data_IF_513648177372
#
_entry.id   IF_513648177372
#
_cell.length_a   1.000
_cell.length_b   1.000
_cell.length_c   1.000
_cell.angle_alpha   90.00
_cell.angle_beta   90.00
_cell.angle_gamma   90.00
#
_symmetry.space_group_name_H-M   'P 1'
#
loop_
_entity.id
_entity.type
_entity.pdbx_description
1 polymer ?
#
# COMPACT_ATOMS: atom_id res chain seq x y z
N UNK A 1 21.27 -5.80 3.81
CA UNK A 1 19.74 -5.04 2.98
C UNK A 1 20.07 -3.34 2.97
N UNK A 2 20.45 -3.20 3.65
CA UNK A 2 21.37 -1.81 3.67
C UNK A 2 22.47 -1.88 2.77
N UNK A 3 23.58 -2.78 2.32
CA UNK A 3 24.42 -2.97 1.10
C UNK A 3 23.79 -3.30 0.18
N UNK A 4 22.50 -3.96 -0.08
CA UNK A 4 21.78 -3.71 -1.14
C UNK A 4 21.30 -2.61 -1.54
N UNK A 5 20.98 -1.10 -0.96
CA UNK A 5 20.40 0.11 -1.22
C UNK A 5 18.63 0.10 -0.58
N UNK A 6 18.52 -1.12 0.12
CA UNK A 6 17.35 -1.48 0.84
C UNK A 6 17.17 -0.55 2.29
N UNK A 7 16.25 0.49 2.61
CA UNK A 7 16.02 1.09 4.16
C UNK A 7 15.10 0.07 4.81
N UNK A 8 15.39 -0.25 5.97
CA UNK A 8 14.76 -1.48 6.62
C UNK A 8 13.52 -0.45 7.77
N UNK A 9 12.40 -1.15 7.57
CA UNK A 9 11.13 -0.57 8.31
C UNK A 9 11.07 -1.66 9.08
N UNK A 10 10.95 -1.68 10.50
CA UNK A 10 10.46 -3.00 11.24
C UNK A 10 9.79 -2.71 12.13
N UNK A 11 8.68 -3.85 11.98
CA UNK A 11 7.81 -4.39 13.16
C UNK A 11 8.98 -4.36 14.73
N UNK A 12 8.06 -3.94 15.79
CA UNK A 12 8.68 -4.24 17.22
C UNK A 12 7.62 -5.60 17.41
N UNK A 13 7.82 -6.50 17.03
CA UNK A 13 6.75 -7.74 17.50
C UNK A 13 7.36 -9.48 17.75
N UNK A 14 6.66 -10.08 18.46
CA UNK A 14 5.54 -9.76 19.02
C UNK A 14 5.90 -10.03 20.53
N UNK A 15 5.34 -10.78 21.15
CA UNK A 15 5.84 -11.16 22.94
C UNK A 15 6.53 -12.36 23.72
N UNK A 16 6.91 -12.53 24.49
CA UNK A 16 8.25 -13.46 25.38
C UNK A 16 7.31 -13.92 25.91
N UNK A 17 7.01 -15.67 26.09
CA UNK A 17 6.49 -15.99 26.79
C UNK A 17 6.77 -16.70 27.90
N UNK A 18 8.70 -16.63 27.81
CA UNK A 18 9.19 -16.83 29.00
C UNK A 18 8.93 -15.34 30.33
N UNK A 19 8.27 -14.60 30.01
CA UNK A 19 7.49 -13.62 30.95
C UNK A 19 6.25 -14.03 31.08
N UNK A 20 5.92 -14.13 32.35
CA UNK A 20 4.43 -13.85 32.74
C UNK A 20 3.98 -13.05 32.02
N UNK A 21 2.51 -12.96 31.54
CA UNK A 21 1.82 -12.20 31.10
C UNK A 21 2.99 -11.15 29.36
N UNK A 22 3.60 -11.89 28.99
CA UNK A 22 4.56 -11.23 27.98
C UNK A 22 3.63 -11.35 26.45
N UNK A 23 3.06 -12.02 26.57
CA UNK A 23 2.48 -12.18 25.34
C UNK A 23 2.65 -13.73 24.70
N UNK A 24 2.87 -14.17 23.49
CA UNK A 24 2.61 -15.05 22.73
C UNK A 24 4.00 -14.38 21.67
N UNK A 25 4.83 -15.79 20.54
CA UNK A 25 5.55 -15.16 19.62
C UNK A 25 4.71 -15.29 18.38
N UNK A 26 3.75 -15.03 17.87
CA UNK A 26 2.75 -15.08 16.75
C UNK A 26 1.75 -14.02 16.59
N UNK A 27 0.85 -14.27 15.52
CA UNK A 27 -0.48 -13.20 15.25
C UNK A 27 -1.48 -13.41 16.11
N UNK A 28 -1.74 -12.68 17.04
CA UNK A 28 -3.08 -12.98 18.07
C UNK A 28 -2.19 -13.29 19.62
N UNK A 29 -1.24 -13.42 19.52
CA UNK A 29 -0.14 -13.75 20.96
C UNK A 29 -0.22 -13.01 22.23
N UNK A 30 -1.61 -12.09 22.25
CA UNK A 30 -1.74 -10.97 22.95
C UNK A 30 -0.60 -9.75 23.41
N UNK A 31 -0.70 -8.78 23.94
CA UNK A 31 -0.32 -7.92 24.43
C UNK A 31 0.60 -7.83 25.64
N UNK A 32 1.94 -7.43 25.55
CA UNK A 32 2.42 -7.28 26.87
C UNK A 32 1.47 -7.04 27.73
N UNK A 33 1.41 -7.46 29.28
CA UNK A 33 0.31 -6.41 30.23
C UNK A 33 1.09 -6.69 31.51
N UNK A 34 2.11 -7.76 32.05
CA UNK A 34 2.21 -7.63 32.89
C UNK A 34 3.64 -6.79 33.29
N UNK A 35 3.65 -5.99 34.45
CA UNK A 35 4.69 -4.94 34.89
C UNK A 35 6.04 -5.53 34.25
N UNK A 36 6.09 -7.12 34.88
CA UNK A 36 7.77 -7.61 34.65
C UNK A 36 7.71 -7.61 33.17
N UNK A 37 6.78 -8.23 32.39
CA UNK A 37 7.16 -8.05 31.05
C UNK A 37 7.11 -6.59 30.34
N UNK A 38 6.70 -5.32 30.76
CA UNK A 38 6.73 -4.64 29.95
C UNK A 38 7.94 -3.39 30.29
N UNK A 39 8.63 -4.00 31.35
CA UNK A 39 9.79 -3.83 32.01
C UNK A 39 11.07 -4.52 30.66
N UNK A 40 10.16 -5.96 30.83
CA UNK A 40 11.44 -6.74 29.76
C UNK A 40 11.21 -6.01 28.56
N UNK A 41 10.15 -5.74 27.98
CA UNK A 41 10.04 -5.18 26.84
C UNK A 41 10.95 -3.69 26.52
N UNK A 42 10.84 -2.94 27.81
CA UNK A 42 11.43 -1.35 27.24
C UNK A 42 12.76 -2.15 26.96
N UNK A 43 13.55 -2.93 27.77
CA UNK A 43 15.27 -2.99 27.77
C UNK A 43 15.25 -3.78 26.24
N UNK A 44 13.94 -4.77 26.11
CA UNK A 44 14.70 -5.16 24.38
C UNK A 44 14.38 -3.97 23.71
N UNK A 45 13.46 -2.99 23.59
CA UNK A 45 13.52 -2.24 22.70
C UNK A 45 14.36 -0.95 22.94
N UNK A 46 15.13 -0.83 23.95
CA UNK A 46 16.39 0.15 23.71
C UNK A 46 17.42 -0.58 23.19
N UNK A 47 17.48 -2.23 23.74
CA UNK A 47 19.21 -3.19 23.25
C UNK A 47 18.58 -3.32 21.49
N UNK A 48 17.50 -3.39 21.24
CA UNK A 48 17.47 -3.51 19.60
C UNK A 48 17.32 -1.89 18.64
N UNK A 49 17.04 -0.81 19.08
CA UNK A 49 17.32 0.56 18.66
C UNK A 49 18.82 1.03 18.75
N UNK A 50 19.48 0.23 20.32
CA UNK A 50 21.00 0.64 20.06
C UNK A 50 21.72 0.10 19.17
N UNK A 51 21.07 -1.26 18.83
CA UNK A 51 22.10 -1.91 18.04
C UNK A 51 22.12 -1.99 16.61
N UNK A 52 20.58 -1.31 16.39
CA UNK A 52 20.12 -0.96 14.99
C UNK A 52 19.72 0.14 13.83
N UNK A 53 19.95 1.31 15.30
CA UNK A 53 18.83 2.69 15.31
C UNK A 53 19.86 3.57 14.18
N UNK A 54 21.46 3.09 13.34
CA UNK A 54 22.19 3.57 12.56
C UNK A 54 21.77 3.39 10.91
N UNK A 55 20.92 2.12 10.86
CA UNK A 55 20.35 1.60 9.83
C UNK A 55 19.18 1.38 9.37
N UNK A 56 18.23 1.92 10.74
CA UNK A 56 16.99 1.55 10.86
C UNK A 56 16.45 3.16 11.81
N UNK A 57 15.52 3.85 11.21
CA UNK A 57 14.57 4.62 11.88
C UNK A 57 13.07 5.33 11.48
N UNK A 58 12.90 4.24 11.02
CA UNK A 58 11.14 3.48 10.66
C UNK A 58 10.73 2.00 11.94
N UNK A 59 10.06 2.90 12.54
CA UNK A 59 9.58 2.03 13.85
C UNK A 59 8.08 1.32 13.87
N UNK A 60 7.49 0.51 13.44
CA UNK A 60 6.14 0.05 13.72
C UNK A 60 6.22 -0.79 14.74
N UNK A 61 5.11 -0.01 15.46
CA UNK A 61 4.67 -0.53 16.83
C UNK A 61 4.41 -1.85 17.12
N UNK A 62 4.13 -2.73 17.59
CA UNK A 62 3.00 -4.04 17.22
C UNK A 62 2.41 -4.42 15.98
N UNK A 63 2.40 -5.57 15.52
CA UNK A 63 1.00 -6.06 14.53
C UNK A 63 -0.03 -6.40 14.40
N UNK A 64 -1.08 -5.75 14.19
CA UNK A 64 -2.48 -5.93 14.41
C UNK A 64 -3.00 -5.92 15.52
N UNK A 65 -2.91 -5.62 16.66
CA UNK A 65 -3.10 -5.34 18.14
C UNK A 65 -4.62 -5.95 17.93
N UNK A 66 -5.09 -6.90 18.45
CA UNK A 66 -6.55 -7.79 19.28
C UNK A 66 -7.03 -7.60 20.68
N UNK A 67 -6.56 -6.03 21.24
CA UNK A 67 -6.99 -5.90 22.47
C UNK A 67 -8.02 -5.43 22.72
N UNK A 68 -9.45 -4.69 21.35
CA UNK A 68 -10.09 -4.93 21.42
C UNK A 68 -10.71 -3.03 21.50
N UNK A 69 -11.55 -2.54 21.52
CA UNK A 69 -12.04 -1.07 21.74
C UNK A 69 -12.33 -0.47 23.36
N UNK A 70 -12.26 0.79 23.12
CA UNK A 70 -12.59 1.03 24.71
C UNK A 70 -11.25 0.92 25.36
N UNK A 71 -11.54 0.27 26.87
CA UNK A 71 -10.12 0.09 27.70
C UNK A 71 -9.34 -0.99 26.68
N UNK A 72 -9.17 -1.52 25.34
CA UNK A 72 -8.14 -2.34 25.00
C UNK A 72 -7.60 -1.55 24.20
N UNK A 73 -8.08 -0.68 23.31
CA UNK A 73 -6.98 0.60 22.51
C UNK A 73 -6.60 1.14 23.61
N UNK A 74 -6.82 1.95 24.84
CA UNK A 74 -6.27 2.75 26.06
C UNK A 74 -5.05 1.55 26.19
N UNK A 75 -4.83 0.03 26.20
CA UNK A 75 -4.11 -0.78 26.67
C UNK A 75 -2.98 -0.64 25.87
N UNK A 76 -3.61 -0.42 24.44
CA UNK A 76 -2.47 -0.59 23.63
C UNK A 76 -2.13 0.80 23.24
N UNK A 77 -2.43 1.84 23.53
CA UNK A 77 -2.19 3.38 23.27
C UNK A 77 -1.43 3.67 24.79
N UNK A 78 -1.53 2.83 25.57
CA UNK A 78 -0.35 3.21 26.92
C UNK A 78 1.18 2.29 26.36
N UNK A 79 0.57 1.22 26.08
CA UNK A 79 1.84 0.69 25.25
C UNK A 79 2.55 0.93 24.18
N UNK A 80 2.32 1.44 23.28
CA UNK A 80 2.25 2.49 22.14
C UNK A 80 3.43 3.60 23.08
N UNK A 81 2.88 4.56 23.87
CA UNK A 81 3.92 5.59 24.89
C UNK A 81 5.18 4.85 25.25
N UNK A 82 5.18 3.84 26.06
CA UNK A 82 6.22 3.31 26.81
C UNK A 82 7.23 2.91 26.03
N UNK A 83 6.59 2.66 24.86
CA UNK A 83 7.81 1.86 23.22
C UNK A 83 8.20 2.93 22.86
N UNK A 84 7.59 3.98 22.48
CA UNK A 84 7.98 5.76 21.53
C UNK A 84 8.75 6.14 22.36
N UNK A 85 8.40 6.37 23.75
CA UNK A 85 9.42 7.33 24.45
C UNK A 85 11.00 6.76 24.79
N UNK A 86 11.05 5.23 25.15
CA UNK A 86 12.07 4.65 25.07
C UNK A 86 12.98 4.40 23.67
N UNK A 87 12.22 4.74 22.28
CA UNK A 87 12.64 4.91 21.03
C UNK A 87 13.19 6.73 21.07
N UNK A 88 12.52 7.59 21.27
CA UNK A 88 12.94 8.80 21.23
C UNK A 88 14.06 9.13 22.24
N UNK A 89 14.18 8.57 23.33
CA UNK A 89 15.56 8.94 24.07
C UNK A 89 16.37 8.42 23.19
N UNK A 90 16.58 7.46 22.21
CA UNK A 90 17.90 7.14 21.68
C UNK A 90 18.20 7.76 20.04
N UNK A 91 16.82 7.80 19.53
CA UNK A 91 16.26 8.27 18.30
C UNK A 91 15.54 9.54 17.82
N UNK A 92 15.47 10.59 18.53
CA UNK A 92 14.72 11.71 19.04
C UNK A 92 13.90 11.99 17.44
N UNK A 93 14.57 11.63 16.39
CA UNK A 93 13.80 11.68 14.62
C UNK A 93 13.35 11.08 14.51
N UNK A 94 13.30 9.43 15.07
CA UNK A 94 12.97 8.21 14.34
C UNK A 94 11.24 8.26 13.66
N UNK A 95 10.86 7.70 12.67
CA UNK A 95 9.74 7.42 12.32
C UNK A 95 8.81 6.49 12.97
N UNK A 96 8.04 7.13 13.93
CA UNK A 96 7.12 6.13 14.79
C UNK A 96 5.91 5.96 14.20
N UNK A 97 5.12 4.35 13.87
CA UNK A 97 4.14 3.77 13.37
C UNK A 97 3.30 3.06 14.31
N UNK A 98 2.01 3.71 14.66
CA UNK A 98 1.22 2.18 15.37
C UNK A 98 0.14 2.24 15.06
N UNK A 99 -0.11 0.77 14.97
CA UNK A 99 -1.53 -0.19 14.50
C UNK A 99 -2.52 0.02 14.42
N UNK A 100 -3.73 0.40 13.38
CA UNK A 100 -4.96 0.50 13.31
C UNK A 100 -5.76 -0.39 13.71
N UNK A 101 -5.47 -1.58 14.86
CA UNK A 101 -6.51 -2.35 15.21
C UNK A 101 -6.23 -3.53 14.44
N UNK A 102 -6.14 -4.86 14.58
CA UNK A 102 -6.40 -5.54 13.97
C UNK A 102 -6.10 -5.54 12.50
N UNK A 103 -6.37 -5.87 11.29
CA UNK A 103 -6.29 -5.56 9.89
C UNK A 103 -6.20 -4.06 9.42
N UNK A 104 -7.53 -3.64 10.19
CA UNK A 104 -8.18 -1.99 10.13
C UNK A 104 -8.82 -1.76 10.24
N UNK A 105 -8.91 -1.15 11.46
CA UNK A 105 -9.78 -0.61 12.44
C UNK A 105 -10.23 0.86 13.02
N UNK A 106 -10.53 1.33 11.70
CA UNK A 106 -10.54 3.27 12.35
C UNK A 106 -10.98 3.96 13.53
N UNK A 107 -11.58 3.22 14.46
CA UNK A 107 -12.28 3.71 15.30
C UNK A 107 -11.40 3.01 16.73
N UNK A 108 -10.89 2.25 16.30
CA UNK A 108 -9.84 1.73 17.58
C UNK A 108 -8.82 2.66 16.91
N UNK A 109 -8.27 2.98 16.07
CA UNK A 109 -6.92 4.22 15.65
C UNK A 109 -7.24 5.09 16.34
N UNK A 110 -9.01 5.42 16.36
CA UNK A 110 -9.52 6.95 17.10
C UNK A 110 -9.45 7.14 18.07
N UNK A 111 -9.98 5.80 18.83
CA UNK A 111 -9.69 5.53 20.54
C UNK A 111 -8.14 5.76 21.10
N UNK A 112 -7.46 5.43 20.18
CA UNK A 112 -6.08 5.41 20.63
C UNK A 112 -5.21 6.66 20.59
N UNK A 113 -5.28 7.74 19.20
CA UNK A 113 -5.46 9.02 19.24
C UNK A 113 -5.50 9.66 20.19
N UNK A 114 -7.22 9.35 20.65
CA UNK A 114 -7.69 10.25 21.97
C UNK A 114 -7.10 9.86 23.00
N UNK A 115 -6.63 8.84 23.40
CA UNK A 115 -5.65 8.73 24.47
C UNK A 115 -4.49 9.21 24.33
N UNK A 116 -4.20 9.02 23.20
CA UNK A 116 -2.43 9.63 23.65
C UNK A 116 -2.76 11.71 23.41
N UNK A 117 -3.84 12.09 22.76
CA UNK A 117 -4.17 13.28 23.58
C UNK A 117 -4.10 13.60 24.88
N UNK A 118 -5.04 13.04 25.56
CA UNK A 118 -5.76 13.08 26.83
C UNK A 118 -4.05 13.18 27.02
N UNK A 119 -3.17 12.66 27.11
CA UNK A 119 -1.49 11.68 28.10
C UNK A 119 -0.81 13.39 27.18
N UNK A 120 -1.24 14.07 26.43
CA UNK A 120 -0.04 14.94 25.57
C UNK A 120 1.26 14.08 24.74
N UNK A 121 0.41 13.40 24.37
CA UNK A 121 1.68 12.09 23.83
C UNK A 121 1.50 12.15 22.40
N UNK A 122 0.72 13.39 21.41
CA UNK A 122 0.68 12.81 20.22
C UNK A 122 2.05 12.61 19.46
N UNK A 123 2.83 14.13 19.97
CA UNK A 123 4.10 14.06 19.02
C UNK A 123 5.22 13.28 19.21
N UNK A 124 4.80 11.68 20.25
CA UNK A 124 5.05 10.98 20.20
C UNK A 124 5.36 9.71 18.54
N UNK A 125 4.33 9.77 17.73
CA UNK A 125 3.89 9.36 16.85
C UNK A 125 3.87 9.79 15.55
N UNK A 126 4.24 9.01 14.25
CA UNK A 126 4.12 10.15 13.10
C UNK A 126 3.57 9.47 12.00
N UNK A 127 2.53 8.24 12.43
CA UNK A 127 1.70 7.25 11.68
C UNK A 127 0.64 6.40 11.77
N UNK A 128 -0.26 6.35 11.62
CA UNK A 128 -1.13 4.94 11.54
C UNK A 128 -0.85 4.08 10.33
N UNK A 129 -0.54 2.77 10.74
CA UNK A 129 -0.35 1.50 9.69
C UNK A 129 -1.59 1.06 9.86
N UNK A 130 -2.16 0.45 8.31
CA UNK A 130 -3.53 -0.22 8.24
C UNK A 130 -2.94 -1.08 7.35
N UNK A 131 -3.71 -2.44 7.35
CA UNK A 131 -3.64 -3.87 6.29
C UNK A 131 -4.61 -3.84 5.69
N UNK A 132 -5.43 -3.19 4.83
CA UNK A 132 -6.59 -2.69 4.10
C UNK A 132 -7.10 -4.00 3.23
N UNK A 133 -7.18 -5.54 3.54
CA UNK A 133 -7.53 -6.68 2.94
C UNK A 133 -9.00 -6.77 2.08
N UNK A 134 -8.58 -7.05 1.00
CA UNK A 134 -10.09 -6.94 0.19
C UNK A 134 -9.90 -7.74 -0.94
N UNK A 135 -10.81 -8.58 -1.67
CA UNK A 135 -10.53 -8.79 -2.80
C UNK A 135 -10.94 -8.40 -4.05
N UNK A 136 -11.65 -7.31 -3.89
CA UNK A 136 -11.68 -6.13 -4.67
C UNK A 136 -10.27 -4.86 -3.84
N UNK A 137 -9.27 -4.40 -4.05
CA UNK A 137 -8.46 -3.59 -3.75
C UNK A 137 -8.83 -2.06 -3.67
N UNK A 138 -9.89 -1.87 -4.83
CA UNK A 138 -10.35 -0.56 -4.77
C UNK A 138 -11.69 -0.14 -4.01
N UNK A 139 -12.10 -1.08 -3.21
CA UNK A 139 -13.18 -0.98 -2.04
C UNK A 139 -12.57 -0.13 -1.04
N UNK A 140 -11.49 -0.46 -0.49
CA UNK A 140 -11.11 0.58 0.72
C UNK A 140 -10.16 1.94 0.63
N UNK A 141 -10.19 2.23 -0.44
CA UNK A 141 -9.35 3.76 -0.71
C UNK A 141 -10.41 4.56 -0.13
N UNK A 142 -11.88 4.98 -0.10
CA UNK A 142 -12.76 6.11 0.73
C UNK A 142 -12.58 5.82 2.16
N UNK A 143 -12.17 4.55 2.36
CA UNK A 143 -11.91 4.08 4.40
C UNK A 143 -10.32 4.75 4.46
N UNK A 144 -9.39 4.19 3.59
CA UNK A 144 -7.80 5.33 4.00
C UNK A 144 -8.10 6.81 3.79
N UNK A 145 -8.89 7.60 3.18
CA UNK A 145 -8.61 8.74 2.63
C UNK A 145 -9.08 9.00 3.89
N UNK A 146 -10.47 8.79 5.05
CA UNK A 146 -10.98 8.91 6.20
C UNK A 146 -10.52 8.98 6.96
N UNK A 147 -9.67 7.62 7.30
CA UNK A 147 -8.17 7.34 7.91
C UNK A 147 -7.23 8.72 8.20
N UNK A 148 -6.75 9.09 6.83
CA UNK A 148 -5.77 9.95 7.29
C UNK A 148 -6.24 11.33 7.77
N UNK A 149 -7.57 11.69 7.50
CA UNK A 149 -8.79 12.51 7.24
C UNK A 149 -8.72 13.14 9.07
N UNK A 150 -9.07 11.75 9.90
CA UNK A 150 -9.51 11.48 10.91
C UNK A 150 -8.06 11.56 11.83
N UNK A 151 -7.00 10.92 11.10
CA UNK A 151 -5.41 11.31 11.78
C UNK A 151 -4.84 12.79 12.19
N UNK A 152 -5.31 13.97 10.73
CA UNK A 152 -4.84 14.64 10.46
C UNK A 152 -5.96 15.73 11.69
N UNK A 153 -7.20 15.18 11.62
CA UNK A 153 -7.78 16.03 12.73
C UNK A 153 -7.32 16.00 14.51
N UNK A 154 -6.43 15.06 15.01
CA UNK A 154 -5.26 15.07 15.94
C UNK A 154 -4.52 15.96 15.71
N UNK A 155 -3.61 15.78 14.90
CA UNK A 155 -2.17 16.62 14.97
C UNK A 155 -1.74 16.40 13.18
N UNK A 156 -1.58 17.60 12.34
CA UNK A 156 -1.29 17.61 10.79
C UNK A 156 -0.36 17.20 10.74
N UNK A 157 0.85 16.32 11.42
CA UNK A 157 1.74 16.01 11.18
C UNK A 157 1.63 14.40 10.90
N UNK A 158 0.53 13.49 11.90
CA UNK A 158 0.09 12.24 11.80
C UNK A 158 -0.54 11.97 10.37
N UNK A 159 0.23 10.62 9.62
CA UNK A 159 -0.19 10.65 8.51
C UNK A 159 -0.31 8.93 8.19
N UNK A 160 -0.64 8.42 7.73
CA UNK A 160 -0.94 7.17 6.97
C UNK A 160 -0.06 6.04 6.44
N UNK A 161 0.17 4.76 6.72
CA UNK A 161 1.22 3.96 5.96
C UNK A 161 -0.05 2.96 5.62
N UNK A 162 -0.11 2.00 4.26
CA UNK A 162 -0.72 0.58 3.98
C UNK A 162 0.66 -0.71 4.32
N UNK A 163 0.63 -0.47 5.56
CA UNK A 163 1.59 -1.68 6.03
C UNK A 163 1.73 -2.91 5.77
N UNK A 164 0.94 -3.40 5.45
CA UNK A 164 0.40 -5.30 5.13
C UNK A 164 -0.37 -4.96 3.73
N UNK A 165 -0.40 -5.32 2.54
CA UNK A 165 -1.46 -5.95 1.84
C UNK A 165 -1.05 -6.51 0.44
N UNK A 166 -1.64 -7.75 0.01
CA UNK A 166 -1.69 -8.24 -1.37
C UNK A 166 -2.21 -9.80 -1.37
N UNK A 167 -2.09 -10.36 -3.18
CA UNK A 167 -3.06 -11.01 -2.94
C UNK A 167 -2.69 -12.77 -3.75
N UNK A 168 -3.46 -13.58 -2.40
CA UNK A 168 -2.91 -14.88 -3.19
C UNK A 168 -2.68 -15.00 -4.85
N UNK A 169 -1.74 -15.79 -5.32
CA UNK A 169 -1.59 -16.04 -6.66
C UNK A 169 -1.95 -17.60 -7.12
N UNK A 170 -2.72 -18.23 -6.14
CA UNK A 170 -3.30 -19.52 -6.23
C UNK A 170 -4.48 -19.56 -5.27
N UNK A 171 -5.58 -20.43 -5.44
CA UNK A 171 -6.41 -21.13 -4.61
C UNK A 171 -5.96 -21.72 -3.76
N UNK A 172 -6.85 -21.45 -2.31
CA UNK A 172 -6.38 -22.96 -1.74
C UNK A 172 -5.23 -22.63 -0.46
N UNK A 173 -4.59 -21.42 -0.42
CA UNK A 173 -3.98 -20.96 0.79
C UNK A 173 -4.17 -20.35 1.86
N UNK A 174 -3.41 -19.96 3.02
CA UNK A 174 -3.97 -19.41 3.78
C UNK A 174 -3.72 -17.92 4.01
N UNK A 175 -4.42 -17.35 5.02
CA UNK A 175 -4.22 -15.67 5.44
C UNK A 175 -5.11 -14.86 4.88
N UNK A 176 -4.94 -13.43 4.65
CA UNK A 176 -6.33 -13.21 4.55
C UNK A 176 -6.44 -13.24 3.10
N UNK A 177 -7.85 -12.74 2.86
CA UNK A 177 -8.74 -13.12 1.35
C UNK A 177 -8.43 -14.31 0.89
N UNK A 178 -7.61 -15.49 1.59
CA UNK A 178 -7.54 -16.42 0.86
C UNK A 178 -8.44 -17.51 0.16
N UNK A 179 -10.00 -16.94 0.60
CA UNK A 179 -10.72 -17.80 0.37
C UNK A 179 -11.28 -17.53 -1.46
N UNK A 180 -10.74 -16.64 -1.93
CA UNK A 180 -11.34 -16.27 -3.29
C UNK A 180 -10.85 -17.29 -4.06
N UNK A 181 -11.48 -16.83 -5.26
CA UNK A 181 -10.52 -17.66 -6.94
C UNK A 181 -9.42 -16.87 -7.69
N UNK A 182 -7.89 -17.11 -6.68
CA UNK A 182 -6.83 -16.70 -7.41
C UNK A 182 -6.26 -17.55 -8.18
N UNK A 183 -5.67 -16.57 -9.02
CA UNK A 183 -4.31 -16.94 -10.43
C UNK A 183 -3.41 -16.26 -10.65
N UNK A 184 -2.21 -16.56 -10.82
CA UNK A 184 -1.00 -15.31 -10.63
C UNK A 184 -1.66 -14.15 -11.32
N UNK A 185 -2.28 -14.01 -12.79
CA UNK A 185 -3.10 -13.17 -13.10
C UNK A 185 -3.73 -12.06 -12.50
N UNK A 186 -4.99 -12.88 -11.69
CA UNK A 186 -5.42 -11.85 -10.66
C UNK A 186 -4.80 -11.38 -9.80
N UNK A 187 -3.93 -12.14 -9.28
CA UNK A 187 -2.99 -11.33 -8.48
C UNK A 187 -2.22 -9.90 -9.02
N UNK A 188 -1.39 -10.41 -10.12
CA UNK A 188 -0.69 -9.17 -10.39
C UNK A 188 -2.07 -7.61 -11.18
N UNK A 189 -2.88 -8.32 -11.52
CA UNK A 189 -3.87 -6.78 -11.38
C UNK A 189 -4.12 -6.52 -10.49
N UNK A 190 -4.85 -7.10 -9.44
CA UNK A 190 -4.97 -7.05 -7.85
C UNK A 190 -3.68 -5.85 -7.17
N UNK A 191 -2.62 -6.44 -7.68
CA UNK A 191 -0.43 -5.74 -7.00
C UNK A 191 -0.94 -4.20 -7.84
N UNK A 192 -1.49 -3.72 -8.95
CA UNK A 192 -1.19 -2.95 -9.87
C UNK A 192 -2.34 -2.14 -9.20
N UNK A 193 -3.56 -2.56 -9.24
CA UNK A 193 -4.61 -1.71 -8.86
C UNK A 193 -4.31 -0.68 -7.74
N UNK A 194 -3.93 -1.47 -6.47
CA UNK A 194 -3.60 -1.85 -4.92
C UNK A 194 -2.59 -0.58 -4.99
N UNK A 195 -1.31 -0.72 -5.98
CA UNK A 195 -0.40 -0.08 -5.63
C UNK A 195 -0.69 1.56 -6.31
N UNK A 196 -0.80 1.36 -7.27
CA UNK A 196 -1.43 2.75 -8.08
C UNK A 196 -2.22 3.84 -7.45
N UNK A 197 -3.45 2.76 -6.45
CA UNK A 197 -4.63 3.62 -6.19
C UNK A 197 -4.09 4.18 -4.78
N UNK A 198 -3.03 3.71 -4.01
CA UNK A 198 -2.49 4.44 -3.04
C UNK A 198 -1.69 5.42 -3.45
N UNK A 199 -0.29 5.21 -4.41
CA UNK A 199 0.17 6.41 -5.18
C UNK A 199 -0.68 7.20 -5.42
N UNK A 200 -1.79 7.43 -6.07
CA UNK A 200 -2.99 8.42 -6.39
C UNK A 200 -3.33 9.41 -5.18
N UNK A 201 -2.98 8.69 -4.16
CA UNK A 201 -3.75 9.34 -3.00
C UNK A 201 -2.31 9.93 -2.12
N UNK A 202 -1.76 9.81 -2.37
CA UNK A 202 -0.09 9.89 -1.76
C UNK A 202 0.18 9.58 -0.39
N UNK A 203 0.05 7.84 -0.57
CA UNK A 203 -0.04 6.53 0.59
C UNK A 203 1.16 6.02 0.30
N UNK A 204 2.33 6.04 1.14
CA UNK A 204 3.21 5.16 1.24
C UNK A 204 2.76 3.28 1.47
N UNK A 205 2.97 2.37 0.80
CA UNK A 205 2.75 0.90 0.33
C UNK A 205 3.51 0.18 0.48
N UNK A 206 3.68 -1.31 1.34
CA UNK A 206 4.10 -2.14 1.06
C UNK A 206 3.04 -2.98 0.22
N UNK A 207 3.99 -3.90 -0.20
CA UNK A 207 2.85 -4.97 -0.88
C UNK A 207 3.94 -6.18 -0.18
N UNK A 208 2.68 -6.87 0.16
CA UNK A 208 2.87 -8.07 0.92
C UNK A 208 2.81 -9.31 -0.33
N UNK A 209 4.09 -10.24 -0.74
CA UNK A 209 5.33 -10.25 -0.06
C UNK A 209 6.03 -10.06 -1.25
N UNK A 210 7.18 -10.22 -0.85
CA UNK A 210 8.30 -10.36 -2.15
C UNK A 210 8.33 -11.54 -2.47
N UNK A 211 8.12 -12.96 -1.51
CA UNK A 211 8.28 -14.36 -1.49
C UNK A 211 7.27 -15.24 -1.14
N UNK A 212 7.04 -15.93 -1.35
CA UNK A 212 5.88 -16.96 -0.84
C UNK A 212 6.07 -17.55 0.53
N UNK A 213 5.46 -17.67 1.40
CA UNK A 213 6.10 -17.85 3.08
C UNK A 213 5.23 -19.43 3.13
N UNK A 214 6.35 -20.20 3.55
CA UNK A 214 6.02 -21.55 3.45
C UNK A 214 6.11 -22.12 5.25
N UNK A 215 5.03 -22.18 5.65
CA UNK A 215 5.07 -22.63 7.49
C UNK A 215 5.29 -24.11 7.05
N UNK A 216 4.87 -24.78 8.37
CA UNK A 216 5.30 -26.28 8.82
C UNK A 216 4.26 -26.89 8.09
N UNK A 217 2.88 -26.67 7.95
CA UNK A 217 1.51 -26.63 7.37
C UNK A 217 0.93 -26.40 6.24
N UNK A 218 1.80 -24.91 5.71
CA UNK A 218 0.73 -24.34 4.76
C UNK A 218 1.66 -23.28 4.08
N UNK A 219 1.33 -22.93 2.63
CA UNK A 219 1.59 -21.85 2.04
C UNK A 219 1.08 -20.40 2.57
N UNK A 220 1.62 -19.66 2.28
CA UNK A 220 0.84 -18.17 1.91
C UNK A 220 1.37 -17.77 0.78
N UNK A 221 0.44 -17.91 -0.55
CA UNK A 221 1.07 -17.58 -2.04
C UNK A 221 0.57 -16.17 -2.58
N UNK A 222 0.88 -15.34 -1.28
CA UNK A 222 1.29 -13.65 -1.75
C UNK A 222 2.15 -13.50 -2.68
N UNK A 223 3.30 -13.90 -2.43
CA UNK A 223 4.65 -13.99 -2.57
C UNK A 223 4.82 -13.44 -4.13
N UNK A 224 5.43 -12.37 -4.85
CA UNK A 224 5.69 -12.14 -5.49
C UNK A 224 6.30 -13.08 -6.38
N UNK A 225 7.79 -13.44 -5.54
CA UNK A 225 8.48 -15.21 -6.36
C UNK A 225 8.03 -16.25 -5.62
N UNK A 226 7.82 -17.17 -6.17
CA UNK A 226 7.60 -18.83 -6.14
C UNK A 226 8.66 -19.58 -5.09
N UNK A 227 8.32 -20.09 -4.58
CA UNK A 227 9.14 -21.41 -3.69
C UNK A 227 9.39 -22.50 -3.95
N UNK A 228 10.42 -23.41 -3.70
CA UNK A 228 10.37 -24.61 -3.93
C UNK A 228 10.50 -25.14 -2.81
N UNK A 229 10.19 -26.33 -2.22
CA UNK A 229 10.06 -26.67 -0.52
C UNK A 229 11.04 -26.35 0.18
N UNK A 230 12.32 -26.14 -0.06
CA UNK A 230 13.57 -26.26 0.29
C UNK A 230 13.23 -24.92 0.82
N UNK A 231 12.72 -23.77 0.82
CA UNK A 231 12.13 -22.08 0.40
C UNK A 231 13.50 -21.71 -0.10
N UNK A 232 14.05 -22.06 -0.52
CA UNK A 232 14.79 -21.80 -1.85
C UNK A 232 13.82 -20.95 -3.00
N UNK A 233 14.41 -19.96 -4.15
CA UNK A 233 13.62 -18.66 -4.93
C UNK A 233 13.06 -20.26 -6.18
N UNK A 234 11.75 -20.36 -6.79
CA UNK A 234 11.87 -20.94 -7.89
C UNK A 234 12.04 -20.30 -9.04
N UNK A 235 10.37 -19.51 -9.37
CA UNK A 235 10.88 -18.23 -10.66
C UNK A 235 9.79 -17.04 -10.02
N UNK A 236 10.13 -15.88 -10.87
CA UNK A 236 9.60 -14.88 -10.76
C UNK A 236 8.13 -15.47 -11.18
N UNK A 237 6.59 -14.81 -10.62
CA UNK A 237 5.40 -14.67 -11.14
C UNK A 237 5.26 -13.75 -12.31
N UNK A 238 3.89 -13.49 -12.65
CA UNK A 238 3.61 -12.66 -13.04
C UNK A 238 3.55 -11.18 -12.48
N UNK A 239 2.44 -11.33 -11.05
CA UNK A 239 2.59 -10.37 -10.61
C UNK A 239 4.07 -9.06 -10.11
N UNK A 240 5.41 -10.36 -10.06
CA UNK A 240 6.69 -9.47 -9.91
C UNK A 240 7.00 -9.03 -11.50
N UNK A 241 6.74 -9.17 -12.58
CA UNK A 241 6.66 -8.44 -13.86
C UNK A 241 5.79 -7.41 -14.07
N UNK A 242 4.49 -7.29 -13.53
CA UNK A 242 3.53 -6.41 -13.61
C UNK A 242 3.96 -5.04 -12.85
N UNK A 243 4.40 -5.57 -11.59
CA UNK A 243 5.53 -4.45 -10.53
C UNK A 243 6.51 -3.82 -11.21
N UNK A 244 7.20 -4.75 -12.17
CA UNK A 244 8.47 -4.38 -12.34
C UNK A 244 8.02 -2.96 -13.59
N UNK A 245 6.77 -3.31 -14.64
CA UNK A 245 6.09 -2.61 -15.41
C UNK A 245 5.99 -1.53 -14.83
N UNK A 246 5.30 -2.00 -13.65
CA UNK A 246 4.88 -0.10 -12.87
C UNK A 246 5.91 0.33 -12.46
N UNK A 247 6.83 0.03 -11.59
CA UNK A 247 8.32 0.75 -11.22
C UNK A 247 9.27 1.14 -12.39
N UNK A 248 8.73 1.01 -13.62
CA UNK A 248 10.12 1.27 -14.77
C UNK A 248 9.00 2.19 -15.55
N UNK A 249 7.68 2.72 -15.11
CA UNK A 249 7.12 4.23 -15.41
C UNK A 249 7.15 5.01 -14.55
N UNK A 250 6.90 5.04 -13.12
CA UNK A 250 6.45 5.38 -11.63
C UNK A 250 7.71 5.50 -11.00
N UNK A 251 8.65 6.20 -10.78
CA UNK A 251 9.51 6.32 -10.49
C UNK A 251 9.36 8.12 -9.12
N UNK A 252 10.57 8.00 -8.65
CA UNK A 252 10.24 9.59 -7.82
C UNK A 252 10.51 10.83 -8.89
N UNK A 253 10.63 10.58 -10.09
CA UNK A 253 10.73 12.18 -11.05
C UNK A 253 9.27 12.23 -11.56
N UNK A 254 8.28 11.65 -11.58
CA UNK A 254 6.69 11.99 -11.79
C UNK A 254 5.62 12.57 -10.67
N UNK A 255 5.43 13.50 -11.45
CA UNK A 255 4.66 14.52 -10.56
C UNK A 255 3.16 14.26 -10.46
N UNK A 256 2.43 13.81 -9.23
CA UNK A 256 1.26 13.83 -9.12
C UNK A 256 0.67 15.14 -9.46
N UNK A 257 -0.35 14.95 -10.53
CA UNK A 257 -1.28 16.44 -10.80
C UNK A 257 -2.53 16.16 -10.23
N UNK A 258 -2.82 17.21 -8.96
CA UNK A 258 -3.82 17.20 -7.72
C UNK A 258 -4.62 17.77 -8.22
N UNK A 259 -5.32 18.56 -9.22
CA UNK A 259 -6.48 19.51 -9.34
C UNK A 259 -7.05 19.29 -11.05
N UNK A 260 -6.48 17.72 -11.40
CA UNK A 260 -7.20 17.64 -12.91
C UNK A 260 -8.64 17.62 -12.82
N UNK A 261 -8.97 18.14 -13.82
CA UNK A 261 -10.84 17.80 -14.08
C UNK A 261 -10.60 17.05 -15.50
N UNK A 262 -11.78 15.60 -15.22
CA UNK A 262 -11.76 15.04 -15.65
C UNK A 262 -13.12 14.49 -16.25
N UNK A 263 -13.80 14.77 -16.79
CA UNK A 263 -15.11 14.26 -17.42
C UNK A 263 -15.09 12.84 -18.26
N UNK A 264 -15.68 11.93 -17.40
CA UNK A 264 -15.46 10.38 -18.03
C UNK A 264 -17.09 10.09 -18.20
N UNK A 265 -16.93 9.79 -19.57
CA UNK A 265 -18.72 9.83 -20.39
C UNK A 265 -18.53 8.04 -20.75
N UNK A 266 -19.06 7.66 -19.97
CA UNK A 266 -19.28 5.62 -19.93
C UNK A 266 -20.88 5.48 -20.54
N UNK A 267 -20.60 4.75 -21.65
CA UNK A 267 -22.44 4.19 -21.69
C UNK A 267 -23.22 3.66 -20.96
N UNK A 268 -22.49 3.26 -19.88
CA UNK A 268 -23.15 2.86 -18.82
C UNK A 268 -22.71 3.74 -17.76
N UNK A 269 -23.82 4.11 -16.60
CA UNK A 269 -23.50 5.29 -16.01
C UNK A 269 -22.97 4.40 -14.62
N UNK A 270 -23.19 2.88 -13.69
CA UNK A 270 -22.81 2.20 -13.08
C UNK A 270 -21.79 1.79 -13.31
N UNK A 271 -20.62 2.43 -14.14
CA UNK A 271 -19.07 2.19 -14.07
C UNK A 271 -18.33 3.13 -13.27
N UNK A 272 -17.54 2.83 -12.40
CA UNK A 272 -16.59 3.37 -11.49
C UNK A 272 -14.88 2.52 -12.48
N UNK A 273 -14.48 4.17 -12.86
CA UNK A 273 -13.56 4.18 -13.16
C UNK A 273 -12.23 4.77 -12.26
N UNK A 274 -11.44 4.28 -11.93
CA UNK A 274 -10.52 4.73 -11.11
C UNK A 274 -9.32 5.66 -11.87
N UNK A 275 -8.73 6.47 -11.96
CA UNK A 275 -7.95 7.53 -12.61
C UNK A 275 -7.50 8.51 -11.67
N UNK A 276 -5.84 8.57 -12.14
CA UNK A 276 -5.05 9.41 -11.93
C UNK A 276 -4.23 10.25 -12.72
N UNK A 277 -3.54 11.23 -12.66
CA UNK A 277 -2.53 11.70 -13.72
C UNK A 277 -1.55 12.53 -12.78
N UNK A 278 -0.30 12.58 -14.47
CA UNK A 278 1.34 12.75 -13.05
C UNK A 278 1.76 13.65 -14.67
N UNK A 279 2.75 14.46 -14.33
CA UNK A 279 3.69 15.40 -15.19
C UNK A 279 5.06 14.80 -15.29
N UNK A 280 5.28 14.58 -16.22
CA UNK A 280 6.64 13.65 -15.86
C UNK A 280 8.01 14.45 -16.39
N UNK A 281 8.91 14.48 -16.00
CA UNK A 281 10.27 15.70 -16.44
C UNK A 281 10.42 16.61 -17.56
N UNK A 282 10.21 15.45 -18.78
CA UNK A 282 9.74 16.21 -20.23
C UNK A 282 8.56 17.34 -19.80
N UNK A 283 7.70 17.64 -19.19
CA UNK A 283 6.51 18.45 -18.99
C UNK A 283 5.01 18.00 -19.59
N UNK A 284 5.28 16.42 -20.38
CA UNK A 284 4.49 15.46 -20.93
C UNK A 284 3.25 14.94 -19.64
N UNK A 285 2.11 14.67 -20.48
CA UNK A 285 0.96 14.12 -19.75
C UNK A 285 1.18 12.61 -19.73
N UNK A 286 0.80 11.98 -18.45
CA UNK A 286 0.33 10.62 -18.06
C UNK A 286 -0.76 10.26 -16.98
N UNK A 287 -1.83 9.43 -17.66
CA UNK A 287 -2.77 9.05 -17.24
C UNK A 287 -3.43 7.84 -16.50
N UNK A 288 -3.01 7.51 -15.83
CA UNK A 288 -3.62 6.11 -15.34
C UNK A 288 -4.78 5.67 -15.28
N UNK A 289 -5.73 4.43 -16.03
CA UNK A 289 -7.42 4.17 -15.49
C UNK A 289 -7.56 2.99 -15.59
N UNK A 290 -8.23 2.47 -14.85
CA UNK A 290 -9.02 1.08 -15.03
C UNK A 290 -10.33 0.71 -14.48
N UNK A 291 -10.99 0.03 -14.90
CA UNK A 291 -12.39 -0.25 -14.32
C UNK A 291 -12.29 -0.95 -12.90
N UNK A 292 -12.96 0.01 -11.69
CA UNK A 292 -12.49 -0.33 -10.74
C UNK A 292 -13.93 -1.09 -9.84
N UNK A 293 -14.77 -1.45 -10.63
CA UNK A 293 -16.27 -2.03 -9.77
C UNK A 293 -16.04 -3.50 -9.20
N UNK A 294 -15.33 -4.36 -10.42
CA UNK A 294 -15.44 -5.67 -9.84
C UNK A 294 -14.06 -6.19 -9.46
N UNK A 295 -14.11 -7.47 -8.95
CA UNK A 295 -12.43 -7.89 -8.58
C UNK A 295 -11.90 -7.97 -10.32
N UNK A 296 -10.74 -8.21 -9.38
CA UNK A 296 -9.35 -8.51 -10.53
C UNK A 296 -9.92 -9.90 -11.25
N UNK A 297 -9.79 -9.67 -12.19
CA UNK A 297 -10.18 -11.08 -12.94
C UNK A 297 -12.03 -11.58 -13.30
N UNK A 298 -12.77 -10.85 -12.66
CA UNK A 298 -14.18 -10.71 -12.89
C UNK A 298 -15.11 -10.66 -14.36
N UNK A 299 -14.31 -9.35 -14.77
CA UNK A 299 -14.87 -8.56 -16.34
C UNK A 299 -13.76 -8.44 -16.75
N UNK A 300 -12.96 -9.26 -17.02
CA UNK A 300 -11.59 -9.41 -18.11
C UNK A 300 -11.95 -8.56 -19.25
N UNK A 301 -12.75 -8.53 -19.92
CA UNK A 301 -12.91 -7.72 -21.56
C UNK A 301 -12.88 -6.50 -21.03
N UNK A 302 -12.03 -6.11 -22.11
CA UNK A 302 -12.28 -4.46 -22.89
C UNK A 302 -12.90 -3.94 -23.26
N UNK A 303 -13.56 -2.76 -23.16
CA UNK A 303 -14.50 -1.78 -23.64
C UNK A 303 -13.98 -0.52 -23.99
N UNK A 304 -14.75 0.34 -24.76
CA UNK A 304 -14.62 1.12 -25.16
C UNK A 304 -14.80 2.75 -23.83
N UNK A 305 -14.64 3.72 -23.84
CA UNK A 305 -14.74 5.09 -22.94
C UNK A 305 -14.21 6.05 -23.63
N UNK A 306 -15.06 6.88 -23.38
CA UNK A 306 -14.75 8.50 -23.63
C UNK A 306 -14.06 9.30 -22.12
N UNK A 307 -13.11 9.67 -22.72
CA UNK A 307 -12.26 10.85 -21.48
C UNK A 307 -11.66 11.98 -21.81
N UNK A 308 -12.57 12.94 -21.40
CA UNK A 308 -11.67 14.58 -21.33
C UNK A 308 -10.94 14.68 -20.04
N UNK A 309 -9.63 15.30 -20.55
CA UNK A 309 -8.57 15.79 -19.78
C UNK A 309 -8.44 17.34 -19.83
N UNK A 310 -9.28 17.94 -18.68
CA UNK A 310 -8.83 19.44 -18.73
C UNK A 310 -7.17 19.80 -18.65
N UNK A 311 -6.44 20.79 -19.19
CA UNK A 311 -5.05 20.96 -18.52
C UNK A 311 -4.45 20.32 -18.77
N UNK A 312 -4.28 19.64 -19.58
CA UNK A 312 -3.70 18.00 -20.40
C UNK A 312 -3.47 17.60 -21.54
N UNK A 313 -2.40 17.93 -22.21
CA UNK A 313 -2.41 17.96 -23.33
C UNK A 313 -1.17 16.95 -24.11
N UNK A 314 -1.69 16.35 -25.13
CA UNK A 314 -0.58 14.96 -25.37
C UNK A 314 -0.75 15.12 -26.92
N UNK A 315 0.60 15.32 -27.91
CA UNK A 315 1.15 15.30 -28.79
C UNK A 315 1.28 13.82 -29.55
N UNK A 316 1.87 12.86 -28.91
CA UNK A 316 2.16 11.71 -29.40
C UNK A 316 2.06 10.57 -28.75
N UNK A 317 0.89 10.51 -27.88
CA UNK A 317 0.84 9.92 -26.56
C UNK A 317 0.92 8.04 -27.39
N UNK A 318 1.21 7.11 -26.60
CA UNK A 318 1.09 5.74 -26.15
C UNK A 318 -0.12 5.61 -25.50
N UNK A 319 0.35 4.23 -25.52
CA UNK A 319 -0.75 3.27 -24.36
C UNK A 319 -0.11 2.43 -23.87
N UNK A 320 -0.18 1.99 -22.61
CA UNK A 320 0.65 1.20 -21.77
C UNK A 320 -0.07 0.12 -20.86
N UNK A 321 0.12 -1.06 -21.42
CA UNK A 321 -0.80 -2.25 -20.11
C UNK A 321 0.45 -2.61 -19.44
N UNK A 322 0.41 -2.12 -18.18
CA UNK A 322 1.21 -2.39 -17.51
C UNK A 322 1.27 -4.32 -16.92
N UNK A 323 -0.16 -5.07 -17.10
CA UNK A 323 -0.19 -5.74 -16.93
C UNK A 323 0.63 -6.87 -17.46
N UNK A 324 0.98 -6.33 -19.29
CA UNK A 324 1.80 -7.25 -19.92
C UNK A 324 3.06 -6.27 -20.52
N UNK A 325 3.55 -5.28 -19.81
CA UNK A 325 4.30 -4.12 -20.29
C UNK A 325 4.27 -3.79 -21.90
N UNK A 326 3.36 -4.16 -22.41
CA UNK A 326 3.80 -3.77 -23.67
C UNK A 326 3.07 -2.01 -24.14
N UNK A 327 3.63 -1.77 -24.99
CA UNK A 327 3.20 -0.33 -25.58
C UNK A 327 2.90 -0.60 -26.72
N UNK A 328 1.58 0.49 -27.00
CA UNK A 328 0.92 0.73 -28.73
C UNK A 328 0.94 1.97 -28.84
N UNK A 329 1.02 2.57 -30.48
CA UNK A 329 0.47 3.80 -30.92
C UNK A 329 -0.99 3.65 -30.85
N UNK A 330 -1.50 4.69 -30.40
CA UNK A 330 -2.88 5.34 -30.56
C UNK A 330 -3.34 5.45 -31.72
N UNK A 331 -4.47 4.94 -32.34
CA UNK A 331 -5.39 5.84 -33.10
C UNK A 331 -5.04 7.24 -33.48
N UNK A 332 -4.71 7.58 -35.17
CA UNK A 332 -5.26 9.05 -35.06
C UNK A 332 -6.43 9.60 -34.04
N UNK A 333 -7.11 9.24 -34.48
CA UNK A 333 -8.22 9.06 -34.01
C UNK A 333 -9.21 9.30 -32.83
N UNK A 334 -8.12 8.25 -32.37
CA UNK A 334 -8.65 8.37 -30.99
C UNK A 334 -8.26 9.96 -29.87
N UNK A 335 -7.16 10.32 -30.11
CA UNK A 335 -6.74 12.08 -29.52
C UNK A 335 -6.89 12.60 -30.13
N UNK A 336 -8.01 14.01 -29.71
CA UNK A 336 -8.40 15.10 -30.24
C UNK A 336 -8.15 16.37 -29.39
N UNK A 337 -7.40 17.31 -29.50
CA UNK A 337 -7.39 18.48 -28.90
C UNK A 337 -8.88 18.76 -28.64
N UNK A 338 -8.89 19.24 -27.17
CA UNK A 338 -10.03 20.19 -27.43
C UNK A 338 -9.90 21.70 -25.90
N UNK A 339 -9.64 22.75 -26.98
CA UNK A 339 -9.72 23.80 -25.66
C UNK A 339 -8.23 23.49 -25.21
N UNK A 340 -7.78 23.58 -23.84
CA UNK A 340 -6.69 23.86 -22.91
C UNK A 340 -6.10 22.13 -22.44
N UNK A 341 -7.25 20.77 -23.53
CA UNK A 341 -6.93 19.58 -23.14
C UNK A 341 -7.23 18.56 -24.06
N UNK A 342 -7.24 17.70 -23.65
CA UNK A 342 -7.57 16.31 -24.50
C UNK A 342 -8.71 15.45 -24.40
N UNK A 343 -9.38 14.93 -25.70
CA UNK A 343 -10.35 13.88 -26.10
C UNK A 343 -10.00 12.88 -26.40
N UNK A 344 -10.36 12.10 -25.61
CA UNK A 344 -10.23 10.42 -25.67
C UNK A 344 -11.39 10.24 -26.34
N UNK A 345 -11.69 9.91 -27.85
CA UNK A 345 -13.47 9.08 -27.70
C UNK A 345 -13.49 7.46 -27.84
N UNK A 346 -12.29 6.92 -27.97
CA UNK A 346 -12.41 5.25 -28.08
C UNK A 346 -10.97 4.78 -27.26
N UNK A 347 -11.44 4.89 -25.23
CA UNK A 347 -10.23 4.56 -25.15
C UNK A 347 -10.78 3.16 -24.52
N UNK A 348 -9.79 2.34 -24.68
CA UNK A 348 -9.87 0.91 -24.25
C UNK A 348 -9.83 0.97 -23.06
N UNK A 349 -10.48 0.10 -22.40
CA UNK A 349 -10.63 -0.03 -20.62
C UNK A 349 -10.87 -0.97 -20.35
N UNK A 350 -10.15 -1.72 -19.19
CA UNK A 350 -10.44 -2.84 -18.72
C UNK A 350 -10.32 -3.09 -16.99
N UNK A 351 -10.35 -4.69 -17.45
CA UNK A 351 -10.17 -4.56 -14.78
C UNK A 351 -8.41 -4.43 -14.54
N UNK A 352 -7.64 -3.85 -15.56
CA UNK A 352 -6.59 -4.32 -15.28
C UNK A 352 -5.60 -2.55 -15.47
N UNK A 353 -4.66 -1.88 -14.78
CA UNK A 353 -4.38 -0.91 -15.26
C UNK A 353 -3.74 -0.87 -16.52
N UNK A 354 -4.05 0.69 -17.12
CA UNK A 354 -3.64 1.15 -18.90
C UNK A 354 -3.06 2.54 -18.34
N UNK A 355 -2.09 2.28 -19.12
CA UNK A 355 -1.18 4.45 -19.13
C UNK A 355 -1.46 4.92 -20.40
N UNK A 356 -1.71 5.72 -20.61
CA UNK A 356 -2.10 6.80 -21.43
C UNK A 356 -0.65 7.56 -21.51
N UNK A 357 -0.12 7.71 -22.05
CA UNK A 357 1.08 8.78 -21.42
C UNK A 357 1.97 9.27 -22.62
N UNK A 358 2.63 10.69 -23.26
CA UNK A 358 3.43 11.29 -23.87
C UNK A 358 4.66 10.09 -24.12
N UNK A 359 4.99 10.36 -25.22
CA UNK A 359 5.99 8.77 -25.89
C UNK A 359 7.65 9.20 -25.19
N UNK A 360 7.81 10.33 -25.23
CA UNK A 360 9.27 11.21 -24.76
C UNK A 360 8.79 10.80 -23.62
N UNK A 361 7.85 10.30 -22.15
CA UNK A 361 8.45 10.39 -21.41
C UNK A 361 8.60 9.42 -20.72
N UNK A 362 8.45 8.04 -21.71
CA UNK A 362 9.21 6.67 -21.44
C UNK A 362 10.16 6.67 -22.18
N UNK A 363 10.93 6.93 -23.31
CA UNK A 363 12.12 6.81 -24.33
C UNK A 363 13.21 6.97 -23.25
N UNK A 364 13.19 7.28 -21.99
CA UNK A 364 14.36 7.38 -21.25
C UNK A 364 15.01 6.33 -21.15
N UNK A 365 14.79 5.00 -21.74
CA UNK A 365 15.90 4.20 -21.15
C UNK A 365 16.77 3.50 -22.06
N UNK A 366 17.31 4.30 -22.84
CA UNK A 366 18.47 3.67 -23.89
C UNK A 366 19.37 4.83 -23.58
N UNK A 367 19.96 5.61 -22.95
CA UNK A 367 21.63 5.92 -22.75
C UNK A 367 22.28 5.04 -21.98
#
# INVERSE_FOLDING_TARGET
MVDQGVEPWVCLCYGNPIYPGGGDTGLGGGLVASEEALQAWERYVDAFVRRYGEHVDEWELWNEPRTGLGKGAIQYADFVIRTAEVIRKLQPNAEILFAAGGSFHPIFAKEVLEHLKEEGKLDLVNAIIYHPYAENPDSRNDAAVKLREMAQSFAPHIGIRQGENGAPSVTGGFGAISGGTWTETRQAKWALRRLLGDLARDIPSSYFAICEMKYPDKINYKGLLAINDDKTIDHAKQGYYAIQNLASVFDNTLLRIQDLDFDVNTENADRKIELSAYRGPSGGGLITYWRANDKPGEKPDFESMKLQASNLKFEEPILVDLLTGRAYKMPLDTCKPIGQGTMFENLPVYDSPLVVVEQNEIERSLE
#
